data_IF_461776093810
#
_entry.id   IF_461776093810
#
_cell.length_a   1.000
_cell.length_b   1.000
_cell.length_c   1.000
_cell.angle_alpha   90.00
_cell.angle_beta   90.00
_cell.angle_gamma   90.00
#
_symmetry.space_group_name_H-M   'P 1'
#
loop_
_entity.id
_entity.type
_entity.pdbx_description
1 polymer ?
#
# COMPACT_ATOMS: atom_id res chain seq x y z
N UNK A 1 -5.40 5.96 -21.06
CA UNK A 1 -5.60 6.90 -20.45
C UNK A 1 -3.97 7.42 -19.65
N UNK A 2 -3.50 8.67 -19.98
CA UNK A 2 -2.22 9.03 -20.13
C UNK A 2 -2.11 10.14 -18.73
N UNK A 3 -1.03 9.48 -17.51
CA UNK A 3 -1.18 10.50 -16.58
C UNK A 3 0.13 11.06 -16.23
N UNK A 4 0.42 12.13 -16.09
CA UNK A 4 1.82 12.93 -16.08
C UNK A 4 2.93 11.88 -17.59
N UNK A 5 2.18 12.17 -18.69
CA UNK A 5 3.40 11.97 -19.91
C UNK A 5 2.96 9.95 -20.28
N UNK A 6 3.10 9.29 -19.29
CA UNK A 6 2.96 7.93 -19.29
C UNK A 6 1.84 7.56 -19.09
N UNK A 7 1.52 6.49 -20.03
CA UNK A 7 0.39 5.08 -19.77
C UNK A 7 -0.04 4.78 -18.36
N UNK A 8 -1.11 4.15 -18.24
CA UNK A 8 -0.98 3.88 -17.00
C UNK A 8 -0.72 2.36 -16.83
N UNK A 9 -0.45 1.24 -17.67
CA UNK A 9 -0.12 0.25 -17.99
C UNK A 9 0.98 -0.13 -17.54
N UNK A 10 1.90 1.15 -18.18
CA UNK A 10 3.44 1.39 -17.67
C UNK A 10 3.39 1.81 -16.21
N UNK A 11 2.63 2.56 -16.03
CA UNK A 11 2.31 2.88 -13.94
C UNK A 11 2.81 1.41 -13.62
N UNK A 12 1.54 0.40 -13.99
CA UNK A 12 1.52 -1.15 -13.63
C UNK A 12 2.59 -1.85 -13.77
N UNK A 13 3.51 -2.00 -14.66
CA UNK A 13 4.59 -2.64 -14.68
C UNK A 13 5.31 -2.16 -14.29
N UNK A 14 5.78 -1.28 -13.69
CA UNK A 14 6.96 -0.61 -13.15
C UNK A 14 6.69 -1.28 -11.25
N UNK A 15 5.33 -0.73 -11.54
CA UNK A 15 4.55 -1.47 -9.33
C UNK A 15 4.46 -2.50 -9.52
N UNK A 16 4.79 -3.44 -10.27
CA UNK A 16 4.21 -5.31 -10.01
C UNK A 16 4.71 -5.63 -9.51
N UNK A 17 6.41 -5.68 -9.36
CA UNK A 17 6.92 -6.15 -8.23
C UNK A 17 6.58 -6.09 -6.42
N UNK A 18 6.36 -4.50 -6.16
CA UNK A 18 5.62 -3.71 -5.13
C UNK A 18 4.41 -4.08 -4.87
N UNK A 19 3.53 -3.99 -5.86
CA UNK A 19 2.41 -5.15 -5.58
C UNK A 19 2.21 -6.38 -5.47
N UNK A 20 3.50 -7.51 -5.75
CA UNK A 20 3.66 -9.01 -5.30
C UNK A 20 4.34 -8.78 -4.01
N UNK A 21 5.17 -7.24 -3.84
CA UNK A 21 5.67 -7.79 -1.94
C UNK A 21 4.59 -7.51 -1.26
N UNK A 22 3.51 -6.33 -1.13
CA UNK A 22 2.30 -5.81 -0.72
C UNK A 22 1.70 -7.05 -0.41
N UNK A 23 1.06 -8.02 -1.60
CA UNK A 23 0.41 -8.97 -1.50
C UNK A 23 0.71 -9.94 -0.75
N UNK A 24 2.34 -10.66 -0.86
CA UNK A 24 3.03 -11.71 0.07
C UNK A 24 3.30 -11.26 1.52
N UNK A 25 3.39 -10.29 1.80
CA UNK A 25 3.04 -9.50 3.13
C UNK A 25 2.23 -10.13 3.84
N UNK A 26 0.93 -9.62 3.28
CA UNK A 26 -0.76 -9.65 3.39
C UNK A 26 -0.58 -11.38 3.80
N UNK A 27 -0.60 -11.92 2.59
CA UNK A 27 -1.04 -13.36 2.23
C UNK A 27 -0.09 -14.16 4.03
N UNK A 28 0.96 -13.81 4.30
CA UNK A 28 2.05 -14.17 5.18
C UNK A 28 1.68 -13.53 6.59
N UNK A 29 0.68 -12.35 6.49
CA UNK A 29 0.26 -12.38 7.91
C UNK A 29 -1.46 -13.29 8.03
N UNK A 30 -2.17 -13.40 7.00
CA UNK A 30 -3.35 -13.87 7.04
C UNK A 30 -2.39 -15.35 7.20
N UNK A 31 -1.24 -16.31 6.86
CA UNK A 31 -0.96 -17.53 7.48
C UNK A 31 -0.76 -17.76 9.10
N UNK A 32 -0.03 -16.81 9.27
CA UNK A 32 0.47 -16.54 10.46
C UNK A 32 -0.99 -16.49 11.66
N UNK A 33 -1.27 -15.97 11.41
CA UNK A 33 -2.83 -15.80 12.05
C UNK A 33 -3.25 -17.12 12.71
N UNK A 34 -3.97 -17.60 10.88
CA UNK A 34 -4.43 -18.82 11.03
C UNK A 34 -3.56 -20.20 11.50
N UNK A 35 -2.30 -19.76 11.38
CA UNK A 35 -1.05 -20.46 12.06
C UNK A 35 -1.55 -20.88 13.61
N UNK A 36 -2.49 -19.32 14.18
CA UNK A 36 -1.52 -18.87 15.69
C UNK A 36 -0.72 -18.55 16.35
N UNK A 37 0.40 -17.92 15.58
CA UNK A 37 0.57 -17.62 15.83
C UNK A 37 0.98 -15.97 16.77
N UNK A 38 2.33 -15.75 17.33
CA UNK A 38 2.01 -14.91 18.42
C UNK A 38 1.44 -13.38 17.76
N UNK A 39 0.62 -12.83 18.74
CA UNK A 39 -0.02 -11.93 17.96
C UNK A 39 1.20 -10.75 18.05
N UNK A 40 2.41 -10.03 18.94
CA UNK A 40 3.21 -9.47 18.57
C UNK A 40 4.10 -9.57 17.34
N UNK A 41 4.01 -11.27 16.72
CA UNK A 41 4.92 -11.80 15.42
C UNK A 41 3.51 -11.65 14.42
N UNK A 42 2.12 -11.55 14.55
CA UNK A 42 1.37 -11.14 13.15
C UNK A 42 1.36 -9.25 13.34
N UNK A 43 1.70 -8.78 14.15
CA UNK A 43 1.84 -7.33 14.15
C UNK A 43 3.34 -6.99 13.23
N UNK A 44 3.87 -7.77 13.48
CA UNK A 44 5.30 -7.26 13.10
C UNK A 44 5.01 -7.47 11.30
N UNK A 45 4.64 -8.43 10.74
CA UNK A 45 4.18 -8.51 9.37
C UNK A 45 3.07 -7.62 9.33
N UNK A 46 3.21 -5.94 9.19
CA UNK A 46 2.78 -4.82 8.46
C UNK A 46 2.61 -4.43 7.36
N UNK A 47 1.04 -4.50 7.01
CA UNK A 47 0.91 -4.46 5.57
C UNK A 47 1.50 -2.90 5.33
N UNK A 48 1.02 -1.65 5.96
CA UNK A 48 1.26 -0.64 6.03
C UNK A 48 2.77 0.20 6.23
N UNK A 49 3.67 -0.69 6.60
CA UNK A 49 5.23 -0.68 6.74
C UNK A 49 5.27 -1.31 5.46
N UNK A 50 5.12 -2.56 4.35
CA UNK A 50 5.12 -2.90 3.14
C UNK A 50 4.94 -1.64 2.14
N UNK A 51 3.57 -1.12 2.41
CA UNK A 51 3.15 -0.14 1.78
C UNK A 51 4.28 1.02 1.55
N UNK A 52 4.06 1.51 2.79
CA UNK A 52 5.53 2.70 2.85
C UNK A 52 7.21 2.40 2.40
N UNK A 53 6.99 1.29 2.63
CA UNK A 53 8.75 1.19 1.51
C UNK A 53 8.51 1.20 0.37
N UNK A 54 7.10 0.13 -0.10
CA UNK A 54 6.82 0.66 -1.53
C UNK A 54 7.21 1.92 -2.17
N UNK A 55 6.54 2.71 -1.65
CA UNK A 55 6.43 3.87 -2.05
C UNK A 55 8.04 4.70 -2.08
N UNK A 56 8.67 4.21 -0.79
CA UNK A 56 9.80 4.47 -1.34
C UNK A 56 10.91 4.20 -2.30
N UNK A 57 10.91 2.96 -2.82
CA UNK A 57 11.25 2.21 -3.65
C UNK A 57 10.93 2.70 -5.27
N UNK A 58 9.35 3.13 -5.31
CA UNK A 58 8.67 3.26 -5.92
C UNK A 58 9.44 4.71 -6.15
N UNK A 59 9.77 5.33 -5.45
CA UNK A 59 10.07 7.15 -5.76
C UNK A 59 11.43 7.09 -6.14
N UNK A 60 12.51 5.86 -5.89
CA UNK A 60 13.83 5.52 -6.17
C UNK A 60 13.46 5.71 -7.84
N UNK A 61 12.82 4.28 -7.93
CA UNK A 61 12.69 3.66 -9.56
C UNK A 61 12.05 4.52 -10.29
N UNK A 62 11.39 5.66 -10.40
CA UNK A 62 11.16 6.81 -10.92
C UNK A 62 12.21 8.12 -11.21
N UNK A 63 13.19 7.98 -9.87
CA UNK A 63 14.01 9.05 -10.29
C UNK A 63 15.27 8.25 -10.98
N UNK A 64 15.17 7.00 -10.93
CA UNK A 64 16.48 6.39 -11.53
C UNK A 64 16.66 6.09 -13.10
N UNK A 65 15.07 5.71 -13.40
CA UNK A 65 14.41 5.60 -14.46
C UNK A 65 14.26 6.44 -15.23
N UNK A 66 14.31 7.46 -14.79
CA UNK A 66 13.84 8.83 -15.64
C UNK A 66 12.27 8.86 -15.86
N UNK A 67 11.32 8.46 -14.79
CA UNK A 67 9.94 7.93 -15.45
C UNK A 67 9.14 8.83 -14.68
N UNK A 68 9.78 9.65 -14.44
CA UNK A 68 8.60 10.76 -14.50
C UNK A 68 8.60 11.97 -13.10
N UNK A 69 7.59 12.71 -13.38
CA UNK A 69 7.74 13.65 -12.47
C UNK A 69 6.79 13.43 -11.16
N UNK A 70 6.74 14.90 -9.99
CA UNK A 70 6.10 14.95 -8.74
C UNK A 70 4.82 14.23 -8.96
N UNK A 71 4.01 14.03 -9.60
CA UNK A 71 2.64 13.85 -10.38
C UNK A 71 2.96 12.11 -10.62
N UNK A 72 4.00 11.65 -11.15
CA UNK A 72 3.90 9.94 -11.30
C UNK A 72 4.24 9.12 -9.92
N UNK A 73 4.55 9.44 -8.66
CA UNK A 73 4.64 9.86 -7.65
C UNK A 73 3.28 9.69 -7.17
N UNK A 74 2.76 10.95 -6.79
CA UNK A 74 1.29 10.73 -6.65
C UNK A 74 0.49 9.79 -6.86
N UNK A 75 0.50 9.39 -7.77
CA UNK A 75 -0.19 8.20 -9.40
C UNK A 75 0.18 7.20 -8.08
N UNK A 76 1.10 6.93 -7.95
CA UNK A 76 2.19 5.69 -7.57
C UNK A 76 1.93 5.10 -6.22
N UNK A 77 1.69 6.06 -4.89
CA UNK A 77 1.23 6.13 -3.67
C UNK A 77 -0.03 5.76 -3.90
N UNK A 78 -1.22 6.58 -4.86
CA UNK A 78 -2.75 5.92 -4.72
C UNK A 78 -2.82 4.86 -5.32
N UNK A 79 -1.89 4.48 -6.39
CA UNK A 79 -2.26 3.18 -6.55
C UNK A 79 -1.61 2.02 -6.11
N UNK A 80 -0.36 1.87 -4.97
CA UNK A 80 -0.38 1.09 -4.18
C UNK A 80 -0.75 1.05 -2.60
N UNK A 81 -1.71 2.60 -1.97
CA UNK A 81 -2.67 2.45 -1.31
C UNK A 81 -3.78 1.88 -1.61
N UNK A 82 -4.23 2.21 -2.69
CA UNK A 82 -5.55 1.47 -3.57
C UNK A 82 -5.62 -0.17 -3.48
N UNK A 83 -4.37 -0.24 -3.69
CA UNK A 83 -4.11 -2.32 -3.96
C UNK A 83 -4.24 -2.49 -2.40
N UNK A 84 -3.40 -1.65 -1.30
CA UNK A 84 -3.96 -2.52 0.25
C UNK A 84 -5.20 -2.39 0.57
N UNK A 85 -5.57 -1.49 0.14
CA UNK A 85 -7.24 -1.05 0.85
C UNK A 85 -7.97 -2.33 0.08
N UNK A 86 -7.47 -2.68 -1.56
CA UNK A 86 -8.30 -4.01 -1.83
C UNK A 86 -8.33 -5.21 -1.03
N UNK A 87 -6.47 -5.41 -0.55
CA UNK A 87 -6.36 -6.96 -0.03
C UNK A 87 -7.09 -7.05 1.14
N UNK A 88 -7.47 -5.54 1.79
CA UNK A 88 -8.08 -5.52 2.99
C UNK A 88 -9.48 -5.95 3.32
N UNK A 89 -10.21 -5.23 1.92
CA UNK A 89 -11.65 -5.77 1.54
C UNK A 89 -11.73 -6.83 1.27
N UNK A 90 -10.75 -7.43 0.96
CA UNK A 90 -11.01 -9.04 0.41
C UNK A 90 -11.09 -9.95 1.27
N UNK A 91 -9.80 -9.61 2.55
CA UNK A 91 -9.76 -10.38 3.74
C UNK A 91 -10.94 -10.64 4.20
N UNK A 92 -11.70 -9.09 4.72
CA UNK A 92 -13.51 -8.74 5.54
C UNK A 92 -13.84 -9.45 4.33
N UNK A 93 -14.33 -9.61 3.20
CA UNK A 93 -15.20 -10.12 2.42
C UNK A 93 -15.14 -11.84 2.64
N UNK A 94 -14.27 -12.17 2.70
CA UNK A 94 -13.65 -13.88 2.75
C UNK A 94 -14.16 -14.24 4.08
N UNK A 95 -13.68 -13.24 5.53
CA UNK A 95 -14.73 -13.50 6.47
C UNK A 95 -15.97 -13.64 6.56
N UNK A 96 -16.38 -12.53 6.00
CA UNK A 96 -18.10 -12.02 5.95
C UNK A 96 -18.71 -13.94 5.22
N UNK A 97 -18.23 -13.65 4.11
CA UNK A 97 -18.65 -15.41 3.58
C UNK A 97 -17.94 -16.65 4.37
N UNK A 98 -17.26 -16.80 4.56
CA UNK A 98 -16.83 -17.96 5.30
C UNK A 98 -17.25 -18.15 6.72
N UNK A 99 -17.18 -17.00 7.51
CA UNK A 99 -17.38 -17.26 8.97
C UNK A 99 -16.41 -18.09 9.90
N UNK A 100 -15.00 -17.80 9.25
CA UNK A 100 -14.13 -17.74 10.00
C UNK A 100 -13.28 -16.29 10.04
N UNK A 101 -13.12 -15.90 11.32
CA UNK A 101 -12.74 -14.60 11.71
C UNK A 101 -10.90 -14.52 11.52
N UNK A 102 -11.07 -13.52 10.63
CA UNK A 102 -8.87 -12.98 10.36
C UNK A 102 -9.06 -11.95 10.89
N UNK A 103 -7.30 -11.74 10.96
CA UNK A 103 -7.36 -10.60 11.91
C UNK A 103 -7.46 -8.96 11.43
N UNK A 104 -7.95 -9.04 10.20
CA UNK A 104 -8.33 -7.81 9.44
C UNK A 104 -10.20 -8.17 9.87
N UNK A 105 -10.77 -8.43 10.58
CA UNK A 105 -11.91 -8.34 11.45
C UNK A 105 -11.89 -8.60 13.12
N UNK A 106 -10.93 -9.36 13.56
CA UNK A 106 -10.72 -9.43 15.02
C UNK A 106 -11.25 -7.91 15.78
N UNK A 107 -11.89 -7.73 16.81
CA UNK A 107 -12.60 -6.72 17.68
C UNK A 107 -11.29 -5.23 18.48
N UNK A 108 -9.86 -6.55 18.46
CA UNK A 108 -8.81 -5.49 18.57
C UNK A 108 -7.89 -4.88 17.95
N UNK A 109 -8.65 -5.30 16.36
CA UNK A 109 -8.36 -4.24 15.33
C UNK A 109 -9.05 -3.42 14.43
N UNK A 110 -10.40 -3.92 15.05
CA UNK A 110 -11.07 -3.34 14.23
C UNK A 110 -12.72 -2.35 14.84
N UNK A 111 -12.31 -1.95 16.04
CA UNK A 111 -12.61 -1.20 17.20
C UNK A 111 -13.96 -1.29 17.53
N UNK A 112 -14.27 -2.70 17.20
CA UNK A 112 -15.80 -3.11 17.31
C UNK A 112 -17.20 -2.02 16.33
N UNK A 113 -16.28 -1.52 15.06
CA UNK A 113 -17.04 -1.07 13.96
C UNK A 113 -17.82 -2.13 13.37
N UNK A 114 -19.21 -2.17 13.27
CA UNK A 114 -19.87 -2.15 11.94
C UNK A 114 -18.81 -2.87 10.70
N UNK A 115 -18.92 -3.80 9.80
CA UNK A 115 -19.09 -4.24 8.62
C UNK A 115 -18.56 -2.93 7.53
N UNK A 116 -19.84 -2.31 7.38
CA UNK A 116 -20.00 -1.02 6.63
C UNK A 116 -18.86 0.24 6.85
N UNK A 117 -18.67 0.02 8.38
CA UNK A 117 -18.51 1.35 8.57
C UNK A 117 -16.90 1.21 8.97
N UNK A 118 -16.48 -0.24 8.69
CA UNK A 118 -15.27 -0.27 8.75
C UNK A 118 -14.32 -0.27 7.78
N UNK A 119 -15.03 -0.71 6.88
CA UNK A 119 -14.83 -0.58 4.93
C UNK A 119 -14.51 1.06 4.79
N UNK A 120 -15.44 1.94 4.93
CA UNK A 120 -16.06 2.89 4.76
C UNK A 120 -15.06 4.09 5.65
N UNK A 121 -14.17 3.61 7.06
CA UNK A 121 -12.70 3.92 7.56
C UNK A 121 -11.81 3.44 6.89
N UNK A 122 -11.72 2.19 6.08
CA UNK A 122 -10.44 1.98 4.93
C UNK A 122 -10.44 3.20 3.99
N UNK A 123 -11.62 3.10 3.02
CA UNK A 123 -12.08 3.75 2.35
C UNK A 123 -11.87 5.31 2.29
N UNK A 124 -12.18 5.96 3.70
CA UNK A 124 -11.70 7.36 3.63
C UNK A 124 -9.98 7.86 4.53
N UNK A 125 -10.18 7.26 5.46
CA UNK A 125 -8.74 7.47 6.38
C UNK A 125 -7.42 6.60 5.77
N UNK A 126 -8.06 5.29 4.98
CA UNK A 126 -7.17 4.62 4.35
C UNK A 126 -6.34 5.25 3.40
N UNK A 127 -7.59 5.31 2.54
CA UNK A 127 -6.87 5.66 1.18
C UNK A 127 -6.48 7.19 0.93
N UNK A 128 -7.56 8.27 1.96
CA UNK A 128 -7.16 9.71 1.74
C UNK A 128 -6.01 9.65 2.61
N UNK A 129 -6.02 9.32 3.86
CA UNK A 129 -5.12 10.20 4.73
C UNK A 129 -3.85 9.36 4.73
N UNK A 130 -3.60 7.58 4.04
CA UNK A 130 -2.90 7.29 3.56
C UNK A 130 -2.23 7.50 2.31
N UNK A 131 -2.78 8.24 1.45
CA UNK A 131 -1.80 8.34 0.15
C UNK A 131 -1.78 9.38 0.56
N UNK A 132 -2.34 10.28 1.17
CA UNK A 132 -1.69 12.03 0.88
C UNK A 132 -0.25 12.03 1.58
N UNK A 133 0.03 10.81 3.32
CA UNK A 133 0.93 10.82 3.34
C UNK A 133 1.86 10.15 2.94
N UNK A 134 1.67 9.29 2.14
CA UNK A 134 2.69 8.17 1.60
C UNK A 134 2.72 9.43 -0.31
N UNK A 135 2.22 10.12 -0.75
CA UNK A 135 2.15 11.36 -1.67
C UNK A 135 3.24 11.94 -1.12
N UNK A 136 2.86 12.62 0.38
CA UNK A 136 4.20 13.66 0.64
C UNK A 136 5.48 13.14 0.53
N UNK A 137 5.49 12.04 1.49
CA UNK A 137 7.45 11.54 1.81
C UNK A 137 7.25 10.98 0.18
N UNK A 138 6.42 10.55 -0.58
CA UNK A 138 7.39 10.28 -2.07
C UNK A 138 7.77 11.41 -2.60
N UNK A 139 7.41 12.66 -2.65
CA UNK A 139 7.59 13.78 -3.26
C UNK A 139 8.97 14.23 -2.76
N UNK A 140 8.99 14.42 -1.31
CA UNK A 140 10.07 15.10 -0.78
C UNK A 140 11.11 14.30 -0.78
N UNK A 141 11.65 12.86 -0.54
CA UNK A 141 12.09 11.77 -1.21
C UNK A 141 12.75 12.28 -2.32
N UNK A 142 11.38 12.38 -3.72
CA UNK A 142 11.91 12.49 -5.03
C UNK A 142 12.53 14.29 -4.97
N UNK A 143 12.24 15.04 -4.49
CA UNK A 143 12.84 16.12 -4.21
C UNK A 143 14.42 16.17 -3.53
N UNK A 144 14.63 15.63 -2.94
CA UNK A 144 16.28 15.78 -1.79
C UNK A 144 16.65 14.68 -3.03
N UNK A 145 16.20 13.46 -3.79
CA UNK A 145 17.42 12.62 -4.97
C UNK A 145 17.26 13.88 -6.15
N UNK A 146 16.83 14.27 -6.41
CA UNK A 146 16.97 15.46 -7.31
C UNK A 146 17.82 16.64 -7.07
N UNK A 147 18.19 16.96 -5.51
CA UNK A 147 18.96 17.98 -4.85
C UNK A 147 20.23 17.64 -4.92
N UNK A 148 20.66 16.35 -4.13
CA UNK A 148 21.92 15.69 -3.47
C UNK A 148 22.20 14.42 -4.74
N UNK A 149 21.53 13.85 -5.56
CA UNK A 149 21.86 12.84 -6.85
C UNK A 149 21.38 13.53 -8.17
N UNK A 150 22.03 14.65 -8.72
CA UNK A 150 21.22 14.89 -10.00
C UNK A 150 21.28 13.83 -11.24
N UNK A 151 20.37 13.57 -11.89
CA UNK A 151 20.19 12.63 -13.10
C UNK A 151 21.72 12.91 -13.70
N UNK A 152 22.56 12.07 -14.12
CA UNK A 152 23.89 12.15 -14.61
C UNK A 152 23.41 12.30 -16.51
N UNK A 153 23.90 13.49 -16.80
CA UNK A 153 23.28 14.18 -18.30
C UNK A 153 23.43 12.66 -19.23
#
# INVERSE_FOLDING_TARGET
>A
MKIGGHDLSKYIRLLAPLFALIASVWVLRLVLDAAGAPSGLVRSCSVNAAVAVSVLIATLLIHFRRFGSYLSVVVTAFLLAGWKELLIIAAMTFTALSGMGTVYDAPEFSRHMTFSHHVIAHLTFGLGFGELFGAATGCLLLWLLRRLAPPTG
#
